data_IF_831355276955
#
_entry.id   IF_831355276955
#
_cell.length_a   1.000
_cell.length_b   1.000
_cell.length_c   1.000
_cell.angle_alpha   90.00
_cell.angle_beta   90.00
_cell.angle_gamma   90.00
#
_symmetry.space_group_name_H-M   'P 1'
#
loop_
_entity.id
_entity.type
_entity.pdbx_description
1 polymer ?
#
# COMPACT_ATOMS: atom_id res chain seq x y z
N UNK A 1 -8.61 -5.79 17.04
CA UNK A 1 -9.00 -4.47 16.18
C UNK A 1 -8.41 -4.00 15.19
N UNK A 2 -8.15 -3.96 13.90
CA UNK A 2 -7.24 -4.33 12.70
C UNK A 2 -7.52 -2.70 12.02
N UNK A 3 -8.08 -1.45 12.47
CA UNK A 3 -8.26 -0.10 12.01
C UNK A 3 -8.92 0.46 12.82
N UNK A 4 -8.16 1.66 13.59
CA UNK A 4 -8.04 2.72 14.09
C UNK A 4 -7.78 3.95 13.34
N UNK A 5 -8.48 4.77 12.73
CA UNK A 5 -7.74 5.83 12.04
C UNK A 5 -7.55 7.20 13.21
N UNK A 6 -7.50 7.15 14.33
CA UNK A 6 -7.12 8.20 15.77
C UNK A 6 -6.62 7.66 16.32
N UNK A 7 -5.81 7.41 17.36
CA UNK A 7 -3.93 7.62 17.17
C UNK A 7 -3.66 6.56 16.39
N UNK A 8 -3.37 6.60 15.15
CA UNK A 8 -2.88 5.24 14.20
C UNK A 8 -2.12 4.42 14.42
N UNK A 9 -2.34 3.02 14.95
CA UNK A 9 -1.49 1.86 14.09
C UNK A 9 -2.28 1.13 13.46
N UNK A 10 -1.46 1.19 12.26
CA UNK A 10 -1.98 0.15 11.37
C UNK A 10 -1.28 -1.06 11.34
N UNK A 11 -1.82 -1.78 11.86
CA UNK A 11 -0.91 -3.30 12.34
C UNK A 11 -1.31 -4.00 11.54
N UNK A 12 -1.00 -4.27 9.78
CA UNK A 12 -1.05 -5.46 9.25
C UNK A 12 0.70 -5.98 9.28
N UNK A 13 0.63 -6.80 10.68
CA UNK A 13 2.29 -7.42 10.48
C UNK A 13 2.36 -8.66 9.73
N UNK A 14 2.54 -8.21 7.98
CA UNK A 14 2.74 -9.67 6.93
C UNK A 14 3.75 -10.19 7.59
N UNK A 15 4.36 -10.19 8.53
CA UNK A 15 5.64 -10.91 8.95
C UNK A 15 5.28 -11.91 9.59
N UNK A 16 3.68 -12.06 9.81
CA UNK A 16 3.02 -13.28 10.68
C UNK A 16 2.26 -14.11 9.16
N UNK A 17 2.41 -13.65 8.19
CA UNK A 17 2.72 -14.32 7.10
C UNK A 17 3.05 -14.47 6.20
N UNK A 18 4.24 -13.45 6.15
CA UNK A 18 5.71 -13.71 5.34
C UNK A 18 7.07 -13.70 6.07
N UNK A 19 7.70 -15.03 6.10
CA UNK A 19 8.66 -14.54 7.12
C UNK A 19 9.92 -14.09 6.39
N UNK A 20 10.03 -13.60 5.26
CA UNK A 20 10.75 -13.00 4.87
C UNK A 20 10.95 -11.38 4.49
N UNK A 21 9.60 -10.78 4.23
CA UNK A 21 9.68 -8.99 4.34
C UNK A 21 9.48 -8.65 5.52
N UNK A 22 10.46 -8.30 6.14
CA UNK A 22 10.71 -6.74 7.40
C UNK A 22 9.75 -5.46 6.35
N UNK A 23 8.15 -4.95 6.50
CA UNK A 23 7.61 -4.14 5.45
C UNK A 23 7.62 -2.92 6.92
N UNK A 24 7.80 -1.72 6.45
CA UNK A 24 7.22 -0.29 7.18
C UNK A 24 6.38 0.19 6.79
N UNK A 25 5.37 0.23 7.22
CA UNK A 25 4.01 1.33 6.67
C UNK A 25 3.92 2.35 7.57
N UNK A 26 3.72 3.86 6.77
CA UNK A 26 3.38 4.86 7.51
C UNK A 26 2.10 5.26 6.41
N UNK A 27 0.75 6.07 7.55
CA UNK A 27 0.09 6.75 6.91
C UNK A 27 0.41 8.46 6.83
N UNK A 28 0.57 8.31 5.60
CA UNK A 28 0.82 9.76 5.04
C UNK A 28 -0.12 10.77 4.72
N UNK A 29 -1.62 10.13 4.30
CA UNK A 29 -2.71 11.05 5.03
C UNK A 29 -4.12 10.77 5.37
N UNK A 30 -4.67 11.41 5.86
CA UNK A 30 -6.27 10.73 6.17
C UNK A 30 -7.21 11.40 5.56
N UNK A 31 -7.68 11.15 4.46
CA UNK A 31 -9.08 11.66 4.24
C UNK A 31 -10.64 10.91 4.64
N UNK A 32 -11.24 10.03 5.67
CA UNK A 32 -12.05 9.62 6.01
C UNK A 32 -11.22 8.55 6.95
N UNK A 33 -12.27 8.34 8.18
CA UNK A 33 -12.16 6.91 8.93
C UNK A 33 -11.32 5.45 8.04
N UNK A 34 -12.45 5.86 6.75
CA UNK A 34 -12.22 4.03 5.92
C UNK A 34 -11.22 4.52 4.66
N UNK A 35 -10.34 5.59 4.50
CA UNK A 35 -10.04 5.99 3.39
C UNK A 35 -8.47 6.50 3.84
N UNK A 36 -7.52 5.84 3.65
CA UNK A 36 -6.33 6.39 4.27
C UNK A 36 -5.18 6.38 3.07
N UNK A 37 -4.17 7.50 2.91
CA UNK A 37 -3.04 7.58 1.98
C UNK A 37 -1.60 6.39 3.29
N UNK A 38 -1.04 5.26 2.53
CA UNK A 38 0.38 4.98 2.85
C UNK A 38 1.12 5.10 2.10
N UNK A 39 2.30 4.92 2.63
CA UNK A 39 3.57 4.85 2.24
C UNK A 39 4.53 3.38 2.55
N UNK A 40 4.45 2.64 1.62
CA UNK A 40 5.24 1.27 2.19
C UNK A 40 6.63 1.12 1.65
N UNK A 41 7.25 0.74 2.82
CA UNK A 41 8.71 0.54 1.82
C UNK A 41 8.83 -1.22 2.53
N UNK A 42 10.24 -1.79 1.63
CA UNK A 42 10.26 -2.93 2.39
C UNK A 42 11.94 -2.51 2.33
N UNK A 43 12.66 -3.81 3.51
CA UNK A 43 13.45 -3.58 3.66
C UNK A 43 14.58 -4.02 2.67
N UNK A 44 15.84 -3.44 2.32
CA UNK A 44 16.57 -3.85 1.61
C UNK A 44 16.83 -4.96 1.56
N UNK A 45 16.02 -6.12 0.47
CA UNK A 45 16.81 -7.62 0.58
C UNK A 45 18.87 -7.25 -0.09
N UNK A 46 18.88 -8.87 0.39
CA UNK A 46 20.79 -9.10 0.12
C UNK A 46 21.19 -8.14 -1.37
N UNK A 47 20.28 -8.07 -2.43
CA UNK A 47 20.58 -8.04 -4.06
C UNK A 47 20.26 -6.99 -4.64
N UNK A 48 19.19 -5.76 -3.99
CA UNK A 48 18.41 -4.89 -4.42
C UNK A 48 18.70 -3.51 -3.84
N UNK A 49 17.97 -2.64 -4.74
CA UNK A 49 17.88 -0.92 -4.00
C UNK A 49 16.36 -1.49 -3.10
N UNK A 50 16.07 -0.44 -2.21
CA UNK A 50 14.62 -0.62 -1.08
C UNK A 50 14.02 0.00 -1.83
N UNK A 51 12.96 -0.95 -2.01
CA UNK A 51 11.64 -0.20 -2.45
C UNK A 51 10.84 0.35 -2.13
N UNK A 52 9.83 1.53 -2.69
CA UNK A 52 8.59 1.84 -1.96
C UNK A 52 7.60 1.78 -3.09
N UNK A 53 6.51 2.36 -2.10
CA UNK A 53 5.26 2.33 -3.11
C UNK A 53 4.63 3.14 -2.09
N UNK A 54 3.35 4.39 -2.79
CA UNK A 54 2.25 4.77 -2.21
C UNK A 54 0.82 4.63 -3.04
N UNK A 55 0.24 4.13 -1.51
CA UNK A 55 -1.41 3.65 -1.88
C UNK A 55 -2.45 4.08 -1.29
N UNK A 56 -3.37 4.64 -1.95
CA UNK A 56 -4.66 4.71 -1.23
C UNK A 56 -5.57 3.47 -0.86
N UNK A 57 -5.56 3.06 0.42
CA UNK A 57 -6.06 2.20 1.36
C UNK A 57 -7.28 2.66 1.74
N UNK A 58 -8.58 1.73 1.00
CA UNK A 58 -9.83 1.75 1.57
C UNK A 58 -10.33 0.55 2.48
N UNK A 59 -10.89 1.08 3.25
CA UNK A 59 -11.87 -0.37 3.88
C UNK A 59 -13.08 -0.18 3.87
N UNK A 60 -13.93 -1.35 3.39
CA UNK A 60 -15.35 -1.47 3.21
C UNK A 60 -15.84 -2.82 3.74
N UNK A 61 -16.47 -2.30 4.44
CA UNK A 61 -17.98 -3.29 4.92
C UNK A 61 -18.78 -4.11 4.13
N UNK A 62 -18.72 -5.22 3.91
CA UNK A 62 -19.30 -6.10 2.62
C UNK A 62 -20.52 -6.71 3.57
N UNK A 63 -20.49 -7.16 4.47
CA UNK A 63 -21.43 -7.79 5.24
C UNK A 63 -20.91 -8.24 6.69
N UNK A 64 -21.80 -8.33 7.94
CA UNK A 64 -21.36 -9.09 9.19
C UNK A 64 -20.34 -9.13 9.37
N UNK A 65 -20.14 -10.37 8.56
CA UNK A 65 -18.92 -11.24 8.88
C UNK A 65 -17.99 -10.71 7.59
N UNK A 66 -18.17 -10.05 7.06
CA UNK A 66 -17.12 -9.71 5.63
C UNK A 66 -16.56 -8.67 5.26
N UNK A 67 -15.18 -7.94 5.50
CA UNK A 67 -14.29 -6.82 5.33
C UNK A 67 -13.59 -6.86 4.75
N UNK A 68 -13.53 -6.16 3.51
CA UNK A 68 -12.55 -5.84 2.45
C UNK A 68 -11.50 -4.86 2.71
N UNK A 69 -10.40 -4.70 2.65
CA UNK A 69 -9.17 -3.84 2.60
C UNK A 69 -8.68 -3.53 1.11
N UNK A 70 -8.68 -2.87 0.57
CA UNK A 70 -8.71 -2.41 -1.15
C UNK A 70 -7.15 -1.32 -0.77
N UNK A 71 -6.13 -1.99 -1.58
CA UNK A 71 -5.40 -0.78 -1.77
C UNK A 71 -5.08 -0.58 -2.95
N UNK A 72 -4.45 0.66 -3.92
CA UNK A 72 -4.37 1.00 -4.77
C UNK A 72 -3.20 1.75 -5.46
N UNK A 73 -2.39 2.06 -5.83
CA UNK A 73 -1.08 3.23 -6.41
C UNK A 73 -2.16 4.09 -6.78
N UNK A 74 -1.90 5.39 -7.07
CA UNK A 74 -2.28 6.46 -7.64
C UNK A 74 -1.38 7.55 -7.84
N UNK A 75 -1.80 8.69 -8.78
CA UNK A 75 -0.61 9.60 -9.51
C UNK A 75 -0.06 10.61 -7.83
N UNK A 76 0.87 10.15 -7.81
CA UNK A 76 1.96 11.34 -7.02
C UNK A 76 2.74 11.97 -7.16
N UNK A 77 2.95 12.88 -6.98
CA UNK A 77 4.45 13.64 -7.06
C UNK A 77 4.71 14.01 -5.83
N UNK A 78 5.55 12.77 -5.16
CA UNK A 78 6.18 13.15 -4.15
C UNK A 78 8.14 13.66 -4.29
N UNK A 79 8.13 14.36 -5.38
CA UNK A 79 9.63 14.98 -5.89
C UNK A 79 10.59 13.96 -5.78
N UNK A 80 10.35 12.46 -6.15
CA UNK A 80 11.04 11.81 -6.48
C UNK A 80 12.13 12.42 -7.77
N UNK A 81 13.35 11.95 -8.04
CA UNK A 81 14.06 11.94 -8.83
C UNK A 81 13.54 10.99 -10.36
N UNK A 82 12.96 10.04 -9.96
CA UNK A 82 12.09 9.45 -10.94
C UNK A 82 11.22 10.08 -11.93
N UNK A 83 10.94 10.15 -12.73
CA UNK A 83 10.02 10.44 -13.85
C UNK A 83 9.32 9.19 -14.18
N UNK A 84 9.09 7.77 -13.61
CA UNK A 84 8.38 6.85 -13.64
C UNK A 84 6.87 7.14 -14.04
N UNK A 85 6.13 6.89 -14.74
CA UNK A 85 4.57 7.04 -15.03
C UNK A 85 4.06 6.19 -14.91
N UNK A 86 3.13 5.49 -13.61
CA UNK A 86 2.37 4.63 -13.88
C UNK A 86 1.07 4.80 -14.43
N UNK A 87 0.75 3.61 -15.15
CA UNK A 87 -0.74 4.08 -15.79
C UNK A 87 -1.56 2.63 -14.67
N UNK A 88 -2.56 2.65 -13.95
CA UNK A 88 -3.30 1.43 -13.86
C UNK A 88 -3.93 0.41 -14.45
N UNK A 89 -4.29 -0.46 -14.91
CA UNK A 89 -4.99 -0.80 -15.78
C UNK A 89 -6.36 -1.98 -15.24
N UNK A 90 -6.02 -1.92 -13.80
CA UNK A 90 -7.38 -2.64 -13.33
C UNK A 90 -8.51 -2.00 -12.37
N UNK A 91 -7.46 -0.71 -12.08
CA UNK A 91 -8.61 0.39 -11.07
C UNK A 91 -8.37 1.60 -12.20
N UNK A 92 -9.01 1.73 -13.37
CA UNK A 92 -8.75 3.17 -14.14
C UNK A 92 -9.06 4.52 -13.51
N UNK A 93 -9.69 4.39 -12.62
CA UNK A 93 -10.30 5.54 -11.82
C UNK A 93 -8.91 5.78 -10.96
N UNK A 94 -8.18 5.46 -10.68
CA UNK A 94 -7.40 5.26 -9.95
C UNK A 94 -6.08 6.62 -10.52
N UNK A 95 -6.00 6.50 -11.89
CA UNK A 95 -5.13 7.27 -12.83
C UNK A 95 -6.01 8.63 -13.28
N UNK A 96 -7.07 8.85 -12.37
CA UNK A 96 -7.80 9.90 -12.34
C UNK A 96 -7.19 10.78 -11.07
N UNK A 97 -6.97 10.22 -10.03
CA UNK A 97 -6.55 10.64 -8.42
C UNK A 97 -5.04 11.48 -8.42
N UNK A 98 -5.26 12.86 -8.66
CA UNK A 98 -3.51 13.58 -8.34
C UNK A 98 -3.03 13.87 -7.43
N UNK A 99 -2.23 13.94 -6.46
CA UNK A 99 -1.76 14.60 -5.11
C UNK A 99 -0.28 14.41 -5.25
N UNK A 100 -0.10 15.55 -4.29
CA UNK A 100 1.47 15.81 -4.01
C UNK A 100 1.48 15.24 -2.34
N UNK A 101 2.85 14.63 -2.13
CA UNK A 101 3.32 14.83 -1.14
C UNK A 101 5.05 15.03 -0.55
N UNK A 102 5.00 15.92 0.71
CA UNK A 102 6.44 16.23 0.92
C UNK A 102 7.14 14.71 1.12
N UNK A 103 7.62 14.27 0.36
CA UNK A 103 8.73 12.55 0.92
C UNK A 103 9.90 13.14 1.12
N UNK A 104 10.52 11.81 2.00
CA UNK A 104 11.60 12.08 2.92
C UNK A 104 12.98 12.23 1.89
N UNK A 105 13.81 12.68 2.48
CA UNK A 105 14.79 12.84 2.07
C UNK A 105 15.45 11.96 0.99
N UNK A 106 15.33 10.45 1.21
CA UNK A 106 16.09 9.17 0.90
C UNK A 106 15.25 8.91 -0.70
N UNK A 107 13.89 9.65 -0.48
CA UNK A 107 13.06 9.64 -1.65
C UNK A 107 13.45 10.34 -2.56
N UNK A 108 13.39 11.58 -2.36
CA UNK A 108 13.72 12.78 -3.08
C UNK A 108 15.10 12.87 -4.01
N UNK A 109 16.28 11.99 -3.23
CA UNK A 109 17.59 11.74 -3.64
C UNK A 109 17.78 10.38 -4.60
N UNK A 110 16.58 9.89 -4.66
CA UNK A 110 16.60 8.63 -5.29
C UNK A 110 17.44 7.62 -5.24
N UNK A 111 17.45 7.26 -3.78
CA UNK A 111 18.15 6.32 -2.99
C UNK A 111 17.19 4.80 -2.82
N UNK A 112 15.32 5.38 -3.07
CA UNK A 112 14.75 4.16 -2.93
C UNK A 112 14.03 3.78 -4.47
N UNK A 113 14.01 2.77 -4.61
CA UNK A 113 13.59 2.52 -6.02
C UNK A 113 11.44 2.51 -5.87
N UNK A 114 10.88 3.38 -6.72
CA UNK A 114 9.41 3.35 -6.72
C UNK A 114 9.07 1.89 -7.26
N UNK A 115 7.92 1.36 -6.54
CA UNK A 115 7.34 0.78 -7.06
C UNK A 115 5.58 0.75 -7.33
N UNK A 116 4.78 0.05 -8.23
CA UNK A 116 3.02 0.47 -8.30
C UNK A 116 2.06 -0.85 -7.72
N UNK A 117 1.58 -0.65 -6.77
CA UNK A 117 0.64 -1.68 -6.91
C UNK A 117 -0.64 -1.33 -7.39
N UNK A 118 -1.01 -2.20 -8.61
CA UNK A 118 -2.42 -1.94 -9.27
C UNK A 118 -3.62 -2.16 -8.48
N UNK A 119 -3.48 -3.47 -7.81
CA UNK A 119 -4.49 -4.09 -6.79
C UNK A 119 -3.94 -4.45 -5.98
N UNK A 120 -4.02 -4.71 -4.14
CA UNK A 120 -3.89 -5.32 -3.11
C UNK A 120 -5.18 -5.32 -2.41
N UNK A 121 -5.95 -7.10 -2.30
CA UNK A 121 -6.84 -7.09 -1.62
C UNK A 121 -6.79 -7.85 -0.08
N UNK A 122 -6.79 -7.42 0.92
CA UNK A 122 -7.30 -8.26 1.94
C UNK A 122 -8.75 -8.84 2.22
N UNK A 123 -9.16 -9.86 2.20
CA UNK A 123 -11.03 -10.05 1.89
C UNK A 123 -10.96 -11.21 3.37
N UNK A 124 -10.94 -10.23 4.60
CA UNK A 124 -11.23 -10.45 6.17
C UNK A 124 -12.87 -10.89 5.91
N UNK A 125 -12.87 -12.86 6.75
CA UNK A 125 -14.25 -12.92 6.65
C UNK A 125 -14.26 -13.82 7.89
N UNK A 126 -15.33 -13.67 8.78
CA UNK A 126 -15.64 -14.74 9.70
C UNK A 126 -16.97 -15.75 9.85
N UNK A 127 -16.07 -17.05 9.76
CA UNK A 127 -16.60 -18.18 9.39
C UNK A 127 -16.67 -18.81 10.95
N UNK A 128 -17.59 -19.03 11.49
CA UNK A 128 -17.90 -19.20 12.61
C UNK A 128 -17.30 -18.39 14.09
N UNK A 129 -16.26 -19.43 14.62
CA UNK A 129 -15.39 -18.68 15.41
C UNK A 129 -14.18 -18.75 14.87
N UNK A 130 -13.88 -18.42 13.34
CA UNK A 130 -12.56 -18.85 12.88
C UNK A 130 -12.21 -17.37 11.88
N UNK A 131 -11.29 -16.42 11.60
CA UNK A 131 -11.01 -15.39 10.83
C UNK A 131 -10.57 -15.87 9.54
N UNK A 132 -10.97 -16.12 8.20
CA UNK A 132 -10.49 -16.54 7.15
C UNK A 132 -9.99 -15.04 6.33
N UNK A 133 -8.39 -14.94 5.92
CA UNK A 133 -7.83 -14.15 5.53
C UNK A 133 -7.16 -14.21 4.19
N UNK A 134 -7.76 -14.17 3.13
CA UNK A 134 -7.61 -14.12 1.91
C UNK A 134 -6.70 -13.26 1.09
N UNK A 135 -5.22 -13.38 0.70
CA UNK A 135 -4.46 -11.89 0.52
C UNK A 135 -4.88 -12.26 -1.11
N UNK A 136 -5.30 -11.15 -2.19
CA UNK A 136 -4.71 -11.03 -3.49
C UNK A 136 -3.96 -9.61 -4.44
N UNK A 137 -2.93 -9.80 -4.50
CA UNK A 137 -1.79 -8.55 -5.33
C UNK A 137 -1.80 -8.87 -6.72
N UNK A 138 -1.82 -7.80 -7.31
CA UNK A 138 -1.13 -7.31 -8.65
C UNK A 138 -0.36 -6.12 -8.61
N UNK A 139 1.47 -6.26 -8.45
CA UNK A 139 2.62 -5.12 -8.90
C UNK A 139 2.98 -5.08 -9.71
N UNK A 140 3.20 -4.25 -10.49
CA UNK A 140 3.62 -3.75 -11.47
C UNK A 140 5.50 -3.50 -10.62
N UNK A 141 6.37 -4.64 -11.11
CA UNK A 141 7.76 -4.20 -10.93
C UNK A 141 8.59 -3.66 -12.16
N UNK A 142 8.89 -2.57 -12.64
CA UNK A 142 9.60 -1.94 -13.14
C UNK A 142 11.02 -2.53 -13.23
N UNK A 143 11.66 -3.75 -13.97
CA UNK A 143 12.97 -4.18 -13.67
C UNK A 143 13.84 -3.28 -14.15
N UNK A 144 14.44 -2.67 -13.25
CA UNK A 144 15.63 -1.79 -13.97
C UNK A 144 16.79 -2.21 -14.07
N UNK A 145 16.85 -3.02 -15.46
CA UNK A 145 17.81 -3.83 -16.35
C UNK A 145 18.67 -3.08 -16.62
#
# INVERSE_FOLDING_TARGET
MIWNPHPVKFYINESAISDKANITRKIVRVYDPNLIMIQQRYKKGSKGRQKYFYALAKKAHISEDTTVIVMTSVNINDQDSSNEKHKNTIIENANLFKTSIESEEDIKQGKLQKVFVNIAVYLIEKIKKDIHITYIESINEENST
#
